data_IF_934127162731
#
_entry.id   IF_934127162731
#
_cell.length_a   1.000
_cell.length_b   1.000
_cell.length_c   1.000
_cell.angle_alpha   90.00
_cell.angle_beta   90.00
_cell.angle_gamma   90.00
#
_symmetry.space_group_name_H-M   'P 1'
#
loop_
_entity.id
_entity.type
_entity.pdbx_description
1 polymer ?
#
# COMPACT_ATOMS: atom_id res chain seq x y z
N UNK A 1 15.02 -3.86 3.93
CA UNK A 1 13.91 -3.82 4.45
C UNK A 1 13.98 -2.41 4.91
N UNK A 2 15.09 -1.73 5.64
CA UNK A 2 15.16 -0.43 6.35
C UNK A 2 14.64 0.42 5.45
N UNK A 3 14.53 1.09 4.45
CA UNK A 3 13.70 1.72 3.63
C UNK A 3 12.25 1.89 3.45
N UNK A 4 11.71 0.85 2.95
CA UNK A 4 10.55 0.67 3.05
C UNK A 4 9.90 1.15 4.71
N UNK A 5 10.47 0.33 5.69
CA UNK A 5 9.45 1.14 6.93
C UNK A 5 9.72 2.51 7.06
N UNK A 6 11.06 3.29 6.84
CA UNK A 6 10.81 4.52 6.77
C UNK A 6 10.06 5.50 5.97
N UNK A 7 9.48 4.72 5.20
CA UNK A 7 8.34 5.10 3.96
C UNK A 7 6.99 4.97 5.08
N UNK A 8 7.10 4.03 5.25
CA UNK A 8 5.73 3.54 6.45
C UNK A 8 5.55 4.32 7.33
N UNK A 9 6.53 4.79 7.73
CA UNK A 9 6.40 5.68 9.15
C UNK A 9 5.81 7.22 8.96
N UNK A 10 6.23 7.45 7.64
CA UNK A 10 5.44 9.45 7.00
C UNK A 10 4.40 9.13 6.36
N UNK A 11 3.76 7.84 6.33
CA UNK A 11 2.58 7.48 5.48
C UNK A 11 1.53 7.93 6.26
N UNK A 12 0.34 8.37 5.47
CA UNK A 12 -1.17 8.51 6.67
C UNK A 12 -1.70 6.44 6.16
N UNK A 13 -1.45 6.49 5.32
CA UNK A 13 -2.19 5.21 4.68
C UNK A 13 -1.17 4.30 3.53
N UNK A 14 -1.45 2.62 3.13
CA UNK A 14 -0.90 1.90 2.45
C UNK A 14 -2.29 1.43 1.72
N UNK A 15 -1.88 1.34 0.15
CA UNK A 15 -1.64 0.31 -0.83
C UNK A 15 -2.04 -1.26 -0.98
N UNK A 16 -2.20 -2.01 -0.69
CA UNK A 16 -1.66 -3.49 -1.26
C UNK A 16 -1.75 -3.57 -2.63
N UNK A 17 -1.25 -4.49 -3.39
CA UNK A 17 -1.42 -4.67 -4.61
C UNK A 17 -1.89 -6.11 -5.23
N UNK A 18 -2.57 -6.21 -5.75
CA UNK A 18 -3.48 -7.69 -6.12
C UNK A 18 -2.25 -9.20 -6.42
N UNK A 19 -2.22 -9.63 -4.69
CA UNK A 19 -1.31 -10.91 -5.12
C UNK A 19 0.04 -10.84 -4.12
N UNK A 20 0.06 -9.16 -3.21
CA UNK A 20 0.52 -9.13 -2.37
C UNK A 20 1.32 -10.39 -1.44
N UNK A 21 0.22 -11.05 -0.53
CA UNK A 21 0.66 -12.09 -0.04
C UNK A 21 1.52 -12.95 -0.29
N UNK A 22 1.77 -13.17 -1.27
CA UNK A 22 3.14 -14.11 -2.40
C UNK A 22 4.48 -13.24 -1.83
N UNK A 23 4.22 -12.50 -1.26
CA UNK A 23 5.80 -11.44 -0.98
C UNK A 23 5.86 -11.39 0.26
N UNK A 24 7.12 -11.88 0.69
CA UNK A 24 7.54 -11.53 2.07
C UNK A 24 7.90 -10.23 2.66
N UNK A 25 8.11 -9.43 1.74
CA UNK A 25 8.48 -8.11 2.14
C UNK A 25 6.99 -7.26 1.97
N UNK A 26 5.89 -7.34 0.88
CA UNK A 26 4.42 -6.80 1.35
C UNK A 26 3.60 -7.04 2.00
N UNK A 27 4.24 -8.74 2.87
CA UNK A 27 3.47 -9.25 4.15
C UNK A 27 3.76 -8.52 5.05
N UNK A 28 5.50 -8.33 5.34
CA UNK A 28 5.98 -7.44 6.64
C UNK A 28 5.40 -6.43 6.73
N UNK A 29 5.38 -5.45 5.74
CA UNK A 29 4.79 -4.04 5.57
C UNK A 29 3.73 -4.03 5.98
N UNK A 30 2.58 -4.88 5.77
CA UNK A 30 0.70 -5.07 6.29
C UNK A 30 1.39 -5.09 7.86
N UNK A 31 2.02 -5.79 8.28
CA UNK A 31 1.70 -6.84 9.57
C UNK A 31 2.18 -5.11 10.53
N UNK A 32 3.48 -4.69 9.97
CA UNK A 32 4.22 -3.44 10.55
C UNK A 32 2.85 -2.12 10.50
N UNK A 33 1.95 -2.37 9.34
CA UNK A 33 0.76 -1.34 9.05
C UNK A 33 -0.81 -1.64 9.85
N UNK A 34 -0.57 -2.63 10.26
CA UNK A 34 -1.37 -3.41 10.95
C UNK A 34 -1.33 -2.86 12.70
N UNK A 35 -0.07 -3.19 13.33
CA UNK A 35 0.29 -3.26 14.67
C UNK A 35 0.22 -1.17 14.76
N UNK A 36 0.50 -0.61 13.39
CA UNK A 36 0.55 0.69 14.10
C UNK A 36 -1.05 1.99 13.46
N UNK A 37 -1.84 0.63 13.56
CA UNK A 37 -3.46 0.81 13.12
C UNK A 37 -3.42 1.89 12.19
N UNK A 38 -2.57 2.05 10.80
CA UNK A 38 -2.37 2.55 10.00
C UNK A 38 -3.54 1.89 8.70
N UNK A 39 -4.58 2.65 8.09
CA UNK A 39 -5.58 1.80 6.98
C UNK A 39 -4.75 1.38 5.89
N UNK A 40 -5.13 0.71 5.66
CA UNK A 40 -4.96 -0.46 4.60
C UNK A 40 -5.71 -0.95 3.53
N UNK A 41 -5.25 -0.40 2.24
CA UNK A 41 -6.53 -0.59 1.27
C UNK A 41 -6.39 -1.58 0.16
N UNK A 42 -6.84 -1.88 -0.72
CA UNK A 42 -6.71 -3.18 -1.51
C UNK A 42 -7.07 -2.93 -2.80
N UNK A 43 -7.93 -1.96 -3.45
CA UNK A 43 -8.62 -1.47 -4.41
C UNK A 43 -8.57 0.02 -4.51
N UNK A 44 -7.88 0.87 -5.57
CA UNK A 44 -8.12 2.01 -5.50
C UNK A 44 -9.64 2.59 -6.55
N UNK A 45 -9.91 3.23 -6.02
CA UNK A 45 -11.45 4.07 -6.71
C UNK A 45 -11.14 5.62 -7.23
N UNK A 46 -9.84 5.35 -7.73
CA UNK A 46 -9.28 6.40 -8.90
C UNK A 46 -10.46 7.15 -9.54
N UNK A 47 -10.84 8.41 -10.19
CA UNK A 47 -11.45 8.90 -10.73
C UNK A 47 -10.97 9.07 -12.20
N UNK A 48 -10.89 8.55 -13.51
CA UNK A 48 -10.13 8.23 -14.05
C UNK A 48 -9.05 9.74 -14.90
N UNK A 49 -7.84 9.48 -15.21
CA UNK A 49 -7.22 10.39 -15.10
C UNK A 49 -7.16 11.32 -16.07
N UNK A 50 -8.79 11.52 -16.91
CA UNK A 50 -8.59 11.79 -18.40
C UNK A 50 -8.64 10.47 -19.01
N UNK A 51 -9.95 10.13 -19.73
CA UNK A 51 -10.44 9.16 -20.80
C UNK A 51 -9.17 9.97 -22.09
N UNK A 52 -8.15 9.76 -22.59
CA UNK A 52 -7.87 10.38 -23.85
C UNK A 52 -8.49 9.37 -24.89
N UNK A 53 -9.73 10.56 -25.29
CA UNK A 53 -10.40 10.33 -26.32
C UNK A 53 -9.49 10.39 -27.63
N UNK A 54 -9.05 9.37 -28.48
CA UNK A 54 -8.88 8.92 -29.36
C UNK A 54 -9.28 9.58 -30.44
#
# INVERSE_FOLDING_TARGET
>A
MDICFAMLRCADAILMLPGWKASAGATAEYHYAYKMEMPVFTTLNYPPACSSVA
#
